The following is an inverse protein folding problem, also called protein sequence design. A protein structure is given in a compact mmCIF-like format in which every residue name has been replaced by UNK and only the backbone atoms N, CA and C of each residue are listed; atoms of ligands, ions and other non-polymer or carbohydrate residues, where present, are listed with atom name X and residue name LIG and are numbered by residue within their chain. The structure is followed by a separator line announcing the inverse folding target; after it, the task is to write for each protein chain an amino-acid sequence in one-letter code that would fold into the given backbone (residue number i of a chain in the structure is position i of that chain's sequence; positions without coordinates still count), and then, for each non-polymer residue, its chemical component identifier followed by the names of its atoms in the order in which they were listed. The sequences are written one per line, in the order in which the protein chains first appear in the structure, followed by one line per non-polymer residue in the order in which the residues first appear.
data_IF_839548609069
#
_entry.id   IF_839548609069
#
_cell.length_a   1.000
_cell.length_b   1.000
_cell.length_c   1.000
_cell.angle_alpha   90.00
_cell.angle_beta   90.00
_cell.angle_gamma   90.00
#
_symmetry.space_group_name_H-M   'P 1'
#
loop_
_entity.id
_entity.type
_entity.pdbx_description
1 polymer ?
#
# COMPACT_ATOMS: atom_id res chain seq x y z
N UNK A 1 -26.00 -41.50 23.81
CA UNK A 1 -26.10 -39.55 24.10
C UNK A 1 -24.69 -39.49 23.31
N UNK A 2 -23.45 -39.66 23.63
CA UNK A 2 -21.90 -39.34 23.44
C UNK A 2 -21.84 -39.77 21.61
N UNK A 3 -22.22 -40.80 21.28
CA UNK A 3 -22.37 -40.87 19.91
C UNK A 3 -23.37 -39.64 18.77
N UNK A 4 -23.83 -39.22 18.66
CA UNK A 4 -24.99 -38.49 18.24
C UNK A 4 -24.17 -37.04 18.46
N UNK A 5 -23.69 -36.60 19.43
CA UNK A 5 -23.04 -35.84 19.76
C UNK A 5 -21.62 -35.19 18.74
N UNK A 6 -21.06 -36.01 18.91
CA UNK A 6 -19.37 -36.46 18.34
C UNK A 6 -19.66 -36.28 16.58
N UNK A 7 -20.93 -36.99 15.88
CA UNK A 7 -21.03 -36.63 14.71
C UNK A 7 -21.45 -35.40 14.50
N UNK A 8 -22.51 -34.51 15.16
CA UNK A 8 -23.23 -33.99 15.17
C UNK A 8 -21.69 -32.77 15.10
N UNK A 9 -21.54 -32.50 16.10
CA UNK A 9 -19.63 -31.34 16.06
C UNK A 9 -19.15 -31.74 14.52
N UNK A 10 -18.70 -33.18 14.49
CA UNK A 10 -18.10 -33.52 13.48
C UNK A 10 -18.27 -33.25 12.27
N UNK A 11 -19.60 -33.13 12.04
CA UNK A 11 -19.60 -32.21 10.55
C UNK A 11 -19.81 -30.91 10.44
N UNK A 12 -20.33 -30.40 12.09
CA UNK A 12 -20.55 -28.87 11.67
C UNK A 12 -19.38 -28.32 11.66
N UNK A 13 -17.48 -28.66 12.33
CA UNK A 13 -16.79 -28.55 11.93
C UNK A 13 -15.97 -28.87 10.58
N UNK A 14 -16.52 -29.79 9.88
CA UNK A 14 -16.09 -30.23 8.41
C UNK A 14 -16.69 -29.56 7.71
N UNK A 15 -17.89 -28.55 7.93
CA UNK A 15 -18.95 -28.03 7.20
C UNK A 15 -18.37 -27.01 7.28
N UNK A 16 -17.82 -25.89 8.51
CA UNK A 16 -17.18 -24.96 8.43
C UNK A 16 -15.64 -24.68 8.10
N UNK A 17 -15.06 -25.66 8.15
CA UNK A 17 -13.90 -26.00 7.09
C UNK A 17 -13.84 -25.72 5.98
N UNK A 18 -14.66 -26.86 4.80
CA UNK A 18 -14.92 -26.75 3.92
C UNK A 18 -15.71 -25.13 3.35
N UNK A 19 -16.51 -24.92 4.28
CA UNK A 19 -16.89 -22.88 3.71
C UNK A 19 -15.96 -21.89 4.17
N UNK A 20 -15.25 -22.41 5.08
CA UNK A 20 -14.12 -21.16 4.85
C UNK A 20 -13.09 -21.54 3.72
N UNK A 21 -12.73 -22.96 3.40
CA UNK A 21 -11.43 -23.02 2.60
C UNK A 21 -12.37 -22.74 0.88
N UNK A 22 -13.38 -22.52 0.76
CA UNK A 22 -14.67 -22.41 -0.43
C UNK A 22 -14.50 -21.30 -0.67
N UNK A 23 -13.42 -20.43 -0.37
CA UNK A 23 -13.42 -18.95 -0.50
C UNK A 23 -13.56 -18.40 -1.75
N UNK A 24 -14.96 -18.03 -1.96
CA UNK A 24 -15.86 -17.65 -3.20
C UNK A 24 -14.93 -16.70 -3.80
N UNK A 25 -14.63 -16.78 -5.27
CA UNK A 25 -13.41 -15.76 -5.95
C UNK A 25 -13.50 -14.04 -5.38
N UNK A 26 -12.66 -13.87 -4.38
CA UNK A 26 -12.81 -12.91 -3.44
C UNK A 26 -12.41 -11.51 -4.37
N UNK A 27 -13.58 -11.09 -5.39
CA UNK A 27 -13.47 -10.38 -6.24
C UNK A 27 -12.43 -9.39 -6.55
N UNK A 28 -11.26 -9.68 -7.23
CA UNK A 28 -9.64 -9.58 -7.65
C UNK A 28 -9.89 -7.32 -7.22
N UNK A 29 -9.83 -7.21 -6.08
CA UNK A 29 -9.39 -5.87 -5.72
C UNK A 29 -9.22 -5.33 -7.08
N UNK A 30 -9.97 -3.98 -8.11
CA UNK A 30 -9.67 -4.06 -9.58
C UNK A 30 -8.18 -3.44 -8.96
N UNK A 31 -7.58 -4.08 -9.88
CA UNK A 31 -5.83 -4.48 -10.72
C UNK A 31 -5.56 -3.00 -10.26
N UNK A 32 -5.25 -2.05 -9.50
CA UNK A 32 -5.23 -0.76 -9.36
C UNK A 32 -4.12 -0.17 -10.56
N UNK A 33 -4.95 0.21 -12.19
CA UNK A 33 -4.18 0.74 -12.62
C UNK A 33 -2.31 1.70 -12.18
N UNK A 34 -1.50 0.97 -12.85
CA UNK A 34 -0.25 1.22 -13.13
C UNK A 34 -0.12 3.09 -12.40
N UNK A 35 -0.71 3.51 -13.23
CA UNK A 35 -1.17 4.96 -13.45
C UNK A 35 -1.35 5.85 -12.41
N UNK A 36 -2.58 5.22 -11.81
CA UNK A 36 -3.57 5.68 -11.02
C UNK A 36 -2.29 5.11 -9.24
N UNK A 37 -1.72 3.94 -9.15
CA UNK A 37 -0.53 3.53 -8.40
C UNK A 37 0.28 5.47 -7.95
N UNK A 38 0.40 5.62 -9.87
CA UNK A 38 2.47 6.67 -9.73
C UNK A 38 1.69 8.09 -9.04
N UNK A 39 0.64 8.11 -9.41
CA UNK A 39 -0.18 9.45 -9.11
C UNK A 39 -0.36 9.60 -7.42
N UNK A 40 -1.01 8.04 -7.17
CA UNK A 40 -0.85 8.19 -5.54
C UNK A 40 0.46 8.31 -4.54
N UNK A 41 1.48 7.84 -5.39
CA UNK A 41 2.76 7.81 -5.10
C UNK A 41 3.53 9.52 -5.38
N UNK A 42 3.20 9.87 -6.26
CA UNK A 42 3.57 11.44 -6.54
C UNK A 42 2.99 12.30 -5.22
N UNK A 43 1.58 12.07 -4.76
CA UNK A 43 0.86 13.03 -3.77
C UNK A 43 1.66 12.87 -2.59
N UNK A 44 2.27 11.48 -2.29
CA UNK A 44 2.89 11.02 -1.28
C UNK A 44 4.12 11.97 -1.34
N UNK A 45 4.92 11.86 -1.82
CA UNK A 45 6.42 12.14 -2.23
C UNK A 45 6.60 13.83 -1.78
N UNK A 46 5.42 14.69 -2.78
CA UNK A 46 5.32 15.63 -2.42
C UNK A 46 4.37 16.57 -1.11
N UNK A 47 4.03 15.63 -0.21
CA UNK A 47 3.44 15.46 1.06
C UNK A 47 4.55 16.04 1.75
N UNK A 48 5.49 14.57 1.65
CA UNK A 48 6.99 14.68 2.10
C UNK A 48 8.08 15.93 1.83
N UNK A 49 7.91 16.24 0.80
CA UNK A 49 8.85 17.73 0.52
C UNK A 49 8.29 18.81 1.10
N UNK A 50 7.29 18.88 1.52
CA UNK A 50 6.25 19.83 1.95
C UNK A 50 6.45 19.94 3.57
N UNK A 51 6.41 18.60 3.98
CA UNK A 51 6.35 18.64 5.71
C UNK A 51 8.23 18.63 5.99
N UNK A 52 9.39 18.40 5.59
CA UNK A 52 10.45 17.96 5.47
C UNK A 52 11.01 20.01 5.18
N UNK A 53 10.34 20.83 4.28
CA UNK A 53 10.41 22.12 4.45
C UNK A 53 10.22 23.15 5.64
N UNK A 54 8.51 22.36 6.39
CA UNK A 54 8.45 23.23 7.54
C UNK A 54 9.07 22.33 8.61
N UNK A 55 9.51 21.62 8.83
CA UNK A 55 10.49 21.23 9.76
C UNK A 55 11.89 21.41 9.82
N UNK A 56 12.22 21.75 8.73
CA UNK A 56 13.60 22.67 8.50
C UNK A 56 13.58 23.87 8.69
N UNK A 57 12.36 24.48 9.01
CA UNK A 57 11.92 26.30 9.29
C UNK A 57 12.08 25.85 10.77
N UNK A 58 11.32 24.83 11.26
CA UNK A 58 10.83 24.64 12.29
C UNK A 58 12.36 24.30 13.45
N UNK A 59 13.40 23.92 12.55
CA UNK A 59 15.08 23.74 13.01
C UNK A 59 15.16 22.58 13.98
N UNK A 60 14.51 21.26 13.37
CA UNK A 60 14.71 20.21 13.42
C UNK A 60 15.73 19.61 13.20
N UNK A 61 16.05 20.21 11.86
CA UNK A 61 17.40 19.29 11.39
C UNK A 61 18.62 19.87 11.07
N UNK A 62 19.56 19.44 11.02
CA UNK A 62 20.90 20.21 10.65
C UNK A 62 20.47 20.60 9.17
N UNK A 63 21.70 21.40 8.75
CA UNK A 63 21.97 21.46 7.15
C UNK A 63 22.33 20.69 6.31
N UNK A 64 23.21 19.56 6.81
CA UNK A 64 23.52 18.47 5.80
C UNK A 64 22.17 17.23 6.07
N UNK A 65 21.64 17.22 6.67
CA UNK A 65 20.73 15.98 7.09
C UNK A 65 19.33 16.43 6.10
N UNK A 66 19.19 17.81 6.15
CA UNK A 66 17.94 18.61 5.56
C UNK A 66 18.41 17.94 4.09
N UNK A 67 19.36 18.23 3.69
CA UNK A 67 20.48 18.36 2.11
C UNK A 67 19.85 16.97 1.33
N UNK A 68 20.45 16.40 2.72
CA UNK A 68 20.54 14.92 2.18
C UNK A 68 18.88 13.88 1.80
N UNK A 69 18.21 14.68 3.35
CA UNK A 69 16.45 14.24 2.84
C UNK A 69 15.86 14.91 1.57
N UNK A 70 15.92 15.99 1.56
CA UNK A 70 15.83 16.79 0.43
C UNK A 70 15.96 15.75 -0.64
N UNK A 71 17.21 15.89 -1.03
CA UNK A 71 18.08 15.16 -2.54
C UNK A 71 17.13 13.87 -2.71
N UNK A 72 17.11 12.72 -1.93
CA UNK A 72 16.31 11.77 -1.68
C UNK A 72 14.72 11.91 -2.36
N UNK A 73 13.76 12.63 -1.79
CA UNK A 73 12.98 12.82 -2.15
C UNK A 73 12.44 13.54 -3.44
N UNK A 74 13.48 14.02 -4.11
CA UNK A 74 13.73 15.08 -5.05
C UNK A 74 13.81 13.77 -6.38
N UNK A 75 14.82 13.42 -5.70
CA UNK A 75 15.19 12.05 -7.03
C UNK A 75 14.17 10.96 -7.01
N UNK A 76 13.36 10.84 -5.90
CA UNK A 76 12.15 10.18 -6.13
C UNK A 76 11.08 10.68 -6.61
N UNK A 77 10.80 12.13 -6.62
CA UNK A 77 9.81 12.30 -7.25
C UNK A 77 10.01 12.68 -8.82
N UNK A 78 11.14 12.69 -9.39
CA UNK A 78 11.82 12.86 -10.11
C UNK A 78 11.49 11.25 -11.50
N UNK A 79 12.05 10.30 -10.24
CA UNK A 79 11.98 9.16 -11.43
C UNK A 79 10.06 8.51 -11.35
N UNK A 80 9.15 9.00 -10.53
CA UNK A 80 7.53 8.80 -10.19
C UNK A 80 6.96 9.73 -11.42
N UNK A 81 7.81 10.73 -11.46
CA UNK A 81 7.17 11.84 -12.88
C UNK A 81 7.62 11.14 -14.25
N UNK A 82 8.89 10.57 -14.02
CA UNK A 82 9.27 10.09 -15.10
C UNK A 82 8.60 8.82 -15.71
N UNK A 83 8.12 7.42 -15.12
CA UNK A 83 7.41 6.83 -14.99
C UNK A 83 6.17 6.89 -15.36
N UNK A 84 5.50 8.27 -14.69
CA UNK A 84 3.84 8.49 -15.23
C UNK A 84 4.08 8.98 -16.77
N UNK A 85 5.01 10.01 -17.52
CA UNK A 85 5.09 10.45 -18.53
C UNK A 85 5.14 9.17 -19.75
N UNK A 86 5.54 8.01 -19.09
CA UNK A 86 6.12 7.18 -19.89
C UNK A 86 4.90 6.73 -20.61
N UNK A 87 4.22 5.91 -19.20
CA UNK A 87 2.68 5.50 -19.56
C UNK A 87 1.59 6.45 -20.11
N UNK A 88 1.71 7.71 -19.83
CA UNK A 88 0.71 8.41 -20.27
C UNK A 88 0.70 8.66 -22.45
N UNK A 89 2.72 8.49 -22.30
CA UNK A 89 2.59 8.80 -23.87
C UNK A 89 2.32 6.92 -24.90
N UNK A 90 1.97 6.10 -23.77
CA UNK A 90 1.71 4.84 -24.19
C UNK A 90 0.20 4.75 -24.69
#
# INVERSE_FOLDING_TARGET
MNQALIVACGGLAIGSFGYVFSAPDVEAAPTKDRLAYLHERKEVVYENLRDLNFENKAGKFSSEDYQGLQASLEEEAARVLAEIAKLEKK
#
